data_IF_273897815339
#
_entry.id   IF_273897815339
#
_cell.length_a   1.000
_cell.length_b   1.000
_cell.length_c   1.000
_cell.angle_alpha   90.00
_cell.angle_beta   90.00
_cell.angle_gamma   90.00
#
_symmetry.space_group_name_H-M   'P 1'
#
loop_
_entity.id
_entity.type
_entity.pdbx_description
1 polymer ?
#
# COMPACT_ATOMS: atom_id res chain seq x y z
N UNK A 1 -0.48 32.04 -82.02
CA UNK A 1 0.80 31.01 -81.65
C UNK A 1 0.80 30.89 -80.62
N UNK A 2 1.00 29.37 -80.23
CA UNK A 2 1.06 29.37 -78.60
C UNK A 2 2.00 28.49 -78.25
N UNK A 3 3.22 29.33 -77.55
CA UNK A 3 4.67 29.17 -77.11
C UNK A 3 4.45 27.92 -76.07
N UNK A 4 4.85 26.68 -76.26
CA UNK A 4 5.12 25.69 -75.73
C UNK A 4 5.73 25.93 -74.74
N UNK A 5 5.48 26.11 -73.60
CA UNK A 5 7.00 26.29 -72.29
C UNK A 5 7.22 25.05 -71.81
N UNK A 6 8.17 24.49 -72.65
CA UNK A 6 8.88 22.70 -72.38
C UNK A 6 10.03 23.44 -71.02
N UNK A 7 9.60 22.50 -69.48
CA UNK A 7 10.15 22.92 -68.42
C UNK A 7 11.38 22.14 -68.81
N UNK A 8 12.86 22.61 -68.84
CA UNK A 8 14.05 21.71 -68.77
C UNK A 8 13.98 20.81 -68.30
N UNK A 9 14.46 19.60 -68.55
CA UNK A 9 14.49 18.08 -67.54
C UNK A 9 14.99 18.05 -66.15
N UNK A 10 15.81 19.12 -66.34
CA UNK A 10 16.61 19.45 -64.73
C UNK A 10 15.66 19.96 -63.85
N UNK A 11 14.65 21.00 -64.25
CA UNK A 11 14.09 21.59 -63.27
C UNK A 11 12.11 21.02 -62.99
N UNK A 12 12.33 19.83 -64.05
CA UNK A 12 11.04 18.90 -63.73
C UNK A 12 11.74 18.06 -63.03
N UNK A 13 13.32 17.40 -63.02
CA UNK A 13 12.95 16.47 -61.92
C UNK A 13 13.52 17.43 -60.49
N UNK A 14 13.98 18.58 -60.44
CA UNK A 14 13.82 19.18 -59.36
C UNK A 14 12.29 19.64 -58.52
N UNK A 15 11.35 19.52 -59.02
CA UNK A 15 10.05 20.09 -59.19
C UNK A 15 9.32 18.61 -58.37
N UNK A 16 9.77 17.44 -59.53
CA UNK A 16 9.02 16.46 -58.90
C UNK A 16 9.74 15.32 -57.83
N UNK A 17 11.17 15.56 -57.44
CA UNK A 17 11.65 15.11 -56.45
C UNK A 17 11.31 16.33 -54.57
N UNK A 18 11.26 17.40 -55.31
CA UNK A 18 10.58 18.05 -54.03
C UNK A 18 9.21 17.68 -53.96
N UNK A 19 8.12 17.93 -54.83
CA UNK A 19 6.95 17.48 -54.15
C UNK A 19 6.71 15.86 -53.92
N UNK A 20 7.67 14.79 -54.25
CA UNK A 20 7.56 13.94 -53.44
C UNK A 20 8.16 13.47 -52.08
N UNK A 21 9.09 15.09 -51.80
CA UNK A 21 9.52 14.37 -50.59
C UNK A 21 8.96 15.04 -49.62
N UNK A 22 7.71 16.00 -49.84
CA UNK A 22 6.59 16.43 -49.19
C UNK A 22 5.12 15.54 -48.82
N UNK A 23 4.88 14.74 -49.88
CA UNK A 23 3.60 13.96 -49.70
C UNK A 23 4.24 12.59 -49.34
N UNK A 24 5.54 12.19 -49.12
CA UNK A 24 5.92 11.18 -48.88
C UNK A 24 5.85 10.90 -46.89
N UNK A 25 5.91 11.57 -46.58
CA UNK A 25 5.86 12.17 -44.74
C UNK A 25 4.99 12.78 -44.26
N UNK A 26 4.02 12.88 -44.28
CA UNK A 26 2.70 13.31 -43.30
C UNK A 26 2.79 12.32 -42.62
N UNK A 27 3.15 10.81 -42.73
CA UNK A 27 2.69 9.75 -41.78
C UNK A 27 4.09 9.69 -40.68
N UNK A 28 5.40 10.26 -40.84
CA UNK A 28 6.22 10.61 -40.02
C UNK A 28 6.30 11.49 -39.15
N UNK A 29 5.79 12.72 -39.58
CA UNK A 29 5.02 13.64 -38.39
C UNK A 29 3.73 13.22 -38.10
N UNK A 30 2.73 12.82 -37.97
CA UNK A 30 2.36 12.01 -37.33
C UNK A 30 2.58 11.22 -36.12
N UNK A 31 3.08 10.11 -36.66
CA UNK A 31 4.03 8.77 -36.42
C UNK A 31 4.65 9.94 -34.99
N UNK A 32 5.04 10.67 -34.88
CA UNK A 32 6.30 11.68 -34.25
C UNK A 32 5.38 12.09 -32.92
N UNK A 33 4.33 12.29 -33.61
CA UNK A 33 3.25 12.95 -32.37
C UNK A 33 2.68 12.06 -31.63
N UNK A 34 2.72 10.86 -31.51
CA UNK A 34 2.53 9.50 -31.08
C UNK A 34 3.29 9.13 -30.27
N UNK A 35 4.16 9.28 -29.54
CA UNK A 35 5.11 8.86 -28.73
C UNK A 35 6.01 9.97 -28.14
N UNK A 36 4.84 11.27 -27.43
CA UNK A 36 4.79 11.71 -26.30
C UNK A 36 4.21 10.40 -24.88
N UNK A 37 5.17 10.03 -24.47
CA UNK A 37 4.69 9.24 -23.21
C UNK A 37 4.60 10.05 -22.12
N UNK A 38 3.55 10.67 -21.99
CA UNK A 38 3.56 11.34 -20.73
C UNK A 38 3.85 10.54 -19.81
N UNK A 39 5.03 10.69 -18.45
CA UNK A 39 4.63 9.96 -17.53
C UNK A 39 3.95 9.82 -16.61
N UNK A 40 3.25 9.09 -16.25
CA UNK A 40 2.06 9.46 -15.57
C UNK A 40 2.67 10.44 -14.28
N UNK A 41 1.92 10.91 -13.52
CA UNK A 41 1.57 12.09 -12.85
C UNK A 41 2.25 10.89 -11.53
N UNK A 42 2.89 10.91 -10.59
CA UNK A 42 3.36 10.44 -9.66
C UNK A 42 2.11 10.00 -8.55
N UNK A 43 2.19 8.92 -8.27
CA UNK A 43 1.06 8.98 -7.33
C UNK A 43 1.05 9.41 -5.76
N UNK A 44 0.19 9.35 -5.01
CA UNK A 44 -0.01 9.99 -3.60
C UNK A 44 -0.69 8.62 -2.83
N UNK A 45 0.29 8.43 -1.80
CA UNK A 45 -0.40 7.34 -0.89
C UNK A 45 -0.30 7.75 0.84
N UNK A 46 -1.83 8.22 1.30
CA UNK A 46 -2.21 8.52 2.31
C UNK A 46 -3.04 7.34 3.11
N UNK A 47 -2.81 8.03 4.69
CA UNK A 47 -3.95 6.95 5.31
C UNK A 47 -3.83 7.40 6.55
N UNK A 48 -5.01 7.11 7.47
CA UNK A 48 -4.69 7.27 8.75
C UNK A 48 -4.99 5.73 9.38
N UNK A 49 -4.03 5.60 10.85
CA UNK A 49 -3.55 4.21 11.20
C UNK A 49 -4.21 4.35 12.67
N UNK A 50 -5.59 3.74 13.11
CA UNK A 50 -6.38 4.37 14.09
C UNK A 50 -5.87 2.36 14.71
N UNK A 51 -6.77 2.79 16.65
CA UNK A 51 -6.84 2.08 17.26
C UNK A 51 -8.40 1.19 16.92
N UNK A 52 -8.72 -0.22 16.73
CA UNK A 52 -9.68 -1.12 17.03
C UNK A 52 -10.81 -0.75 17.66
N UNK A 53 -10.52 -0.19 18.51
CA UNK A 53 -11.22 -0.27 19.92
C UNK A 53 -11.97 1.22 19.74
N UNK A 54 -11.53 2.33 19.36
CA UNK A 54 -12.27 2.98 19.50
C UNK A 54 -12.03 4.43 18.05
N UNK A 55 -11.29 4.28 17.37
CA UNK A 55 -11.38 4.58 16.03
C UNK A 55 -9.94 6.08 16.46
N UNK A 56 -9.28 5.86 17.45
CA UNK A 56 -8.22 7.45 18.01
C UNK A 56 -7.34 6.75 16.90
N UNK A 57 -6.30 7.98 16.71
CA UNK A 57 -5.08 7.93 15.57
C UNK A 57 -3.89 7.57 16.39
N UNK A 58 -2.89 6.47 16.24
CA UNK A 58 -2.42 5.90 16.90
C UNK A 58 -0.86 6.55 16.19
N UNK A 59 -0.29 7.06 17.25
CA UNK A 59 1.22 7.78 16.93
C UNK A 59 2.15 7.17 16.78
N UNK A 60 3.06 7.33 15.81
CA UNK A 60 4.49 6.73 16.02
C UNK A 60 4.18 5.38 15.89
N UNK A 61 3.57 5.13 14.50
CA UNK A 61 3.48 3.75 13.99
C UNK A 61 4.32 3.53 12.50
N UNK A 62 5.17 2.76 12.53
CA UNK A 62 6.13 2.45 11.75
C UNK A 62 5.32 1.89 10.04
N UNK A 63 5.52 2.46 9.48
CA UNK A 63 4.97 2.29 8.12
C UNK A 63 5.65 2.28 6.88
N UNK A 64 5.62 0.94 6.27
CA UNK A 64 6.26 0.53 5.34
C UNK A 64 5.50 0.79 3.99
N UNK A 65 6.37 1.10 2.87
CA UNK A 65 5.53 0.75 1.48
C UNK A 65 6.25 -0.23 0.61
N UNK A 66 6.00 -1.22 0.75
CA UNK A 66 6.60 -2.44 0.06
C UNK A 66 6.12 -2.71 -1.29
N UNK A 67 6.88 -2.69 -2.66
CA UNK A 67 6.18 -3.02 -3.87
C UNK A 67 5.77 -4.60 -3.95
N UNK A 68 4.45 -4.53 -4.64
CA UNK A 68 3.65 -5.67 -4.27
C UNK A 68 4.36 -6.70 -5.53
N UNK A 69 5.48 -6.52 -6.28
CA UNK A 69 5.98 -7.46 -7.14
C UNK A 69 7.35 -8.19 -6.98
N UNK A 70 8.25 -7.02 -5.81
CA UNK A 70 9.16 -7.54 -6.02
C UNK A 70 9.57 -7.70 -4.31
N UNK A 71 8.42 -7.63 -3.55
CA UNK A 71 8.49 -7.93 -2.04
C UNK A 71 9.59 -6.66 -1.18
N UNK A 72 10.11 -5.77 -2.16
CA UNK A 72 10.66 -4.98 -0.73
C UNK A 72 10.47 -3.93 -1.24
N UNK A 73 10.53 -3.43 0.19
CA UNK A 73 10.40 -2.20 0.66
C UNK A 73 10.59 -0.87 0.56
N UNK A 74 10.30 -0.20 -0.41
CA UNK A 74 10.64 1.22 -1.36
C UNK A 74 10.64 2.13 -0.48
N UNK A 75 9.80 2.49 0.55
CA UNK A 75 10.03 3.54 1.22
C UNK A 75 9.38 3.54 2.58
N UNK A 76 9.25 4.13 3.97
CA UNK A 76 8.61 4.32 5.38
C UNK A 76 8.64 5.12 5.65
N UNK A 77 7.59 5.71 6.23
CA UNK A 77 7.44 6.84 7.24
C UNK A 77 6.48 6.30 9.12
N UNK A 78 6.48 7.33 9.15
CA UNK A 78 5.96 7.45 10.87
C UNK A 78 4.43 8.14 11.24
N UNK A 79 3.57 7.78 11.73
CA UNK A 79 2.19 8.15 11.94
C UNK A 79 2.81 9.71 12.67
N UNK A 80 1.62 10.29 12.43
CA UNK A 80 1.07 12.09 13.30
C UNK A 80 0.75 11.46 14.52
N UNK A 81 0.52 12.40 15.51
CA UNK A 81 -0.46 12.64 16.83
C UNK A 81 -1.95 12.10 16.05
N UNK A 82 -2.27 11.98 14.81
CA UNK A 82 -3.74 11.96 14.61
C UNK A 82 -3.60 10.69 13.82
N UNK A 83 -2.43 9.31 14.11
CA UNK A 83 -2.64 8.13 13.20
C UNK A 83 -2.29 8.77 11.81
N UNK A 84 -2.41 10.33 11.40
CA UNK A 84 -1.94 9.90 9.43
C UNK A 84 -0.91 9.96 9.26
N UNK A 85 -0.41 9.60 8.26
CA UNK A 85 1.09 8.94 6.91
C UNK A 85 0.69 9.69 5.83
N UNK A 86 1.81 9.64 4.97
CA UNK A 86 1.67 10.03 3.53
C UNK A 86 3.34 9.55 2.79
N UNK A 87 2.68 9.25 1.61
CA UNK A 87 3.90 8.94 0.93
C UNK A 87 3.83 9.92 -0.29
N UNK A 88 4.27 10.59 -0.66
CA UNK A 88 4.33 11.39 -2.33
C UNK A 88 5.62 10.61 -3.12
N UNK A 89 5.42 10.84 -4.15
CA UNK A 89 6.24 10.97 -5.77
C UNK A 89 6.23 8.98 -5.65
N UNK A 90 5.22 8.94 -5.18
CA UNK A 90 4.98 7.12 -5.63
C UNK A 90 5.30 6.48 -7.23
N UNK A 91 5.84 5.38 -7.72
CA UNK A 91 5.82 5.39 -9.14
C UNK A 91 4.57 4.49 -9.34
N UNK A 92 4.05 4.58 -10.15
CA UNK A 92 2.70 4.01 -10.15
C UNK A 92 2.83 2.29 -10.19
N UNK A 93 1.95 1.96 -9.65
CA UNK A 93 1.84 0.22 -9.33
C UNK A 93 1.52 -0.19 -8.00
N UNK A 94 1.56 -1.58 -7.70
CA UNK A 94 0.98 -2.04 -6.54
C UNK A 94 1.70 -1.89 -5.82
N UNK A 95 1.52 -2.44 -4.33
CA UNK A 95 2.04 -1.96 -3.11
C UNK A 95 1.24 -2.63 -2.42
N UNK A 96 2.00 -2.70 -1.02
CA UNK A 96 1.42 -3.17 0.45
C UNK A 96 2.13 -1.98 0.78
N UNK A 97 0.82 -1.48 1.96
CA UNK A 97 0.84 -0.26 3.04
C UNK A 97 0.98 -1.27 4.39
N UNK A 98 2.02 -1.83 4.69
CA UNK A 98 2.34 -2.39 5.97
C UNK A 98 2.85 -1.81 7.45
N UNK A 99 1.81 -1.71 8.48
CA UNK A 99 1.83 -1.07 9.80
C UNK A 99 2.18 -2.19 10.67
N UNK A 100 3.42 -1.80 11.70
CA UNK A 100 3.65 -1.89 12.54
C UNK A 100 4.03 -1.48 13.84
N UNK A 101 3.50 -1.70 14.68
CA UNK A 101 3.96 -1.32 16.09
C UNK A 101 3.96 -2.03 17.18
N UNK A 102 4.60 -1.98 18.07
CA UNK A 102 4.63 -2.84 19.46
C UNK A 102 4.17 -2.76 20.23
N UNK A 103 2.87 -4.07 20.72
CA UNK A 103 1.65 -4.17 21.60
C UNK A 103 0.86 -4.02 20.61
N UNK A 104 0.58 -3.95 19.04
CA UNK A 104 -0.17 -4.15 18.79
C UNK A 104 -0.05 -4.68 17.62
N UNK A 105 -1.24 -5.94 17.02
CA UNK A 105 -0.69 -6.72 15.80
C UNK A 105 -0.98 -5.99 14.75
N UNK A 106 0.39 -6.59 14.17
CA UNK A 106 0.66 -5.90 12.14
C UNK A 106 -0.76 -6.38 11.66
N UNK A 107 -0.77 -4.84 10.84
CA UNK A 107 -1.79 -4.72 9.48
C UNK A 107 -1.66 -4.30 8.26
N UNK A 108 -1.74 -5.00 7.38
CA UNK A 108 -1.35 -4.76 6.26
C UNK A 108 -2.54 -4.41 4.58
N UNK A 109 -2.31 -3.84 3.97
CA UNK A 109 -3.14 -3.62 2.81
C UNK A 109 -2.35 -3.30 1.72
N UNK A 110 -3.45 -3.91 0.48
CA UNK A 110 -2.76 -3.62 -0.94
C UNK A 110 -3.60 -2.05 -1.27
N UNK A 111 -2.65 -1.50 -2.58
CA UNK A 111 -3.03 -0.44 -2.88
C UNK A 111 -2.40 -0.41 -3.95
N UNK A 112 -3.18 0.13 -4.83
CA UNK A 112 -3.32 -0.12 -6.80
C UNK A 112 -2.77 1.85 -6.99
N UNK A 113 -1.51 2.53 -6.65
CA UNK A 113 -0.80 3.81 -6.88
C UNK A 113 -0.93 3.81 -7.82
N UNK A 114 -2.49 4.76 -8.51
CA UNK A 114 -2.24 5.34 -9.97
C UNK A 114 -2.66 6.68 -9.83
N UNK A 115 -3.00 6.84 -8.83
CA UNK A 115 -4.03 8.69 -8.36
C UNK A 115 -3.09 9.21 -7.26
N UNK A 116 -4.31 9.97 -6.41
CA UNK A 116 -3.98 10.07 -4.85
C UNK A 116 -5.08 8.83 -4.27
N UNK A 117 -4.32 7.85 -3.58
CA UNK A 117 -5.14 7.09 -3.17
C UNK A 117 -5.01 6.91 -0.97
N UNK A 118 -5.53 6.54 -0.42
CA UNK A 118 -6.05 6.34 0.65
C UNK A 118 -6.06 5.02 0.88
N UNK A 119 -5.35 4.45 2.25
CA UNK A 119 -4.84 3.41 2.83
C UNK A 119 -5.31 3.76 4.43
N UNK A 120 -6.33 3.07 4.57
CA UNK A 120 -6.77 3.31 6.12
C UNK A 120 -6.63 1.67 6.88
N UNK A 121 -5.75 2.00 7.97
CA UNK A 121 -5.46 0.28 9.07
C UNK A 121 -5.83 0.84 10.04
N UNK A 122 -6.34 -0.32 10.45
CA UNK A 122 -7.06 -0.26 12.25
C UNK A 122 -6.05 -1.50 12.79
N UNK A 123 -5.67 -1.20 13.71
CA UNK A 123 -4.55 -2.05 14.67
C UNK A 123 -5.09 -2.55 15.99
N UNK A 124 -5.07 -3.77 16.09
CA UNK A 124 -5.61 -4.74 17.35
C UNK A 124 -4.54 -4.50 18.22
N UNK A 125 -5.03 -3.93 19.46
CA UNK A 125 -4.20 -4.01 20.48
C UNK A 125 -4.04 -5.43 21.01
N UNK A 126 -2.56 -6.07 21.34
CA UNK A 126 -2.30 -7.74 21.29
C UNK A 126 -2.46 -7.85 22.81
N UNK A 127 -3.74 -8.83 23.08
CA UNK A 127 -4.22 -9.16 24.64
C UNK A 127 -5.53 -8.70 24.97
N UNK A 128 -6.24 -7.58 23.95
CA UNK A 128 -7.25 -7.52 24.19
C UNK A 128 -8.06 -8.20 23.40
N UNK A 129 -8.47 -9.34 23.74
CA UNK A 129 -9.60 -9.98 23.18
C UNK A 129 -10.72 -9.43 23.04
N UNK A 130 -11.26 -8.78 24.02
CA UNK A 130 -12.73 -8.30 23.93
C UNK A 130 -12.92 -6.32 22.99
N UNK A 131 -11.87 -6.40 22.78
CA UNK A 131 -11.50 -4.82 22.15
C UNK A 131 -11.91 -3.92 23.00
N UNK A 132 -11.96 -3.74 24.04
CA UNK A 132 -12.29 -2.90 25.23
C UNK A 132 -11.12 -2.02 25.43
N UNK A 133 -10.11 -1.92 25.24
CA UNK A 133 -9.10 -0.98 25.01
C UNK A 133 -7.97 -0.99 26.06
N UNK A 134 -8.34 -2.23 26.92
CA UNK A 134 -7.22 -2.82 28.03
C UNK A 134 -7.06 -3.89 27.09
N UNK A 135 -5.60 -4.41 27.75
CA UNK A 135 -4.41 -5.44 27.26
C UNK A 135 -4.74 -6.43 28.04
N UNK A 136 -4.38 -7.97 28.20
CA UNK A 136 -4.93 -8.28 29.51
C UNK A 136 -5.39 -8.45 30.59
N UNK A 137 -6.78 -7.83 30.80
CA UNK A 137 -7.66 -7.50 31.89
C UNK A 137 -8.53 -8.77 32.40
N UNK A 138 -9.51 -8.59 33.13
CA UNK A 138 -9.98 -9.82 33.79
C UNK A 138 -11.05 -10.59 32.85
N UNK A 139 -11.42 -9.55 31.39
CA UNK A 139 -12.20 -10.10 30.92
C UNK A 139 -11.78 -10.66 29.75
N UNK A 140 -10.48 -10.42 28.98
CA UNK A 140 -9.96 -11.45 28.51
C UNK A 140 -9.20 -12.64 28.45
N UNK A 141 -8.45 -12.52 30.04
CA UNK A 141 -8.50 -13.80 31.02
C UNK A 141 -9.65 -14.61 30.61
N UNK A 142 -10.47 -14.20 31.01
CA UNK A 142 -11.86 -15.23 30.78
C UNK A 142 -12.36 -15.90 29.06
N UNK A 143 -11.77 -14.53 28.54
CA UNK A 143 -12.10 -15.25 26.87
C UNK A 143 -11.22 -16.10 26.89
N UNK A 144 -9.70 -15.99 27.30
CA UNK A 144 -8.90 -16.98 26.44
C UNK A 144 -9.02 -18.52 27.70
N UNK A 145 -9.63 -18.21 29.10
CA UNK A 145 -9.72 -19.87 29.44
C UNK A 145 -10.56 -20.31 28.97
N UNK A 146 -11.90 -19.83 27.96
CA UNK A 146 -13.14 -20.37 27.40
C UNK A 146 -12.69 -20.68 26.54
N UNK A 147 -11.99 -20.57 25.77
CA UNK A 147 -11.22 -20.52 24.21
C UNK A 147 -10.52 -21.92 24.09
N UNK A 148 -9.59 -21.94 25.67
CA UNK A 148 -8.58 -23.05 25.96
C UNK A 148 -9.64 -24.30 26.13
N UNK A 149 -10.48 -24.31 26.78
CA UNK A 149 -11.75 -24.77 27.33
C UNK A 149 -12.50 -25.63 26.44
N UNK A 150 -11.92 -25.35 25.07
CA UNK A 150 -13.50 -25.05 23.73
C UNK A 150 -15.13 -24.93 23.87
N UNK A 151 -14.99 -24.16 24.76
CA UNK A 151 -16.53 -23.16 25.26
C UNK A 151 -16.55 -21.78 23.80
N UNK A 152 -15.59 -21.53 23.60
CA UNK A 152 -15.65 -20.90 22.40
C UNK A 152 -14.50 -20.85 21.36
N UNK A 153 -14.13 -20.26 20.21
CA UNK A 153 -13.38 -20.39 19.21
C UNK A 153 -12.84 -18.93 19.41
N UNK A 154 -11.44 -18.67 19.34
CA UNK A 154 -10.60 -17.92 19.25
C UNK A 154 -10.03 -17.63 17.58
N UNK A 155 -9.51 -16.65 17.46
CA UNK A 155 -9.22 -16.37 16.06
C UNK A 155 -7.45 -16.48 15.97
N UNK A 156 -6.76 -16.21 15.67
CA UNK A 156 -5.21 -15.65 15.30
C UNK A 156 -4.62 -15.25 16.15
N UNK A 157 -5.39 -13.92 16.62
CA UNK A 157 -5.21 -13.11 17.60
C UNK A 157 -4.84 -13.68 18.98
N UNK A 158 -5.37 -14.81 19.36
CA UNK A 158 -5.67 -15.44 20.65
C UNK A 158 -3.77 -16.23 21.02
N UNK A 159 -3.15 -16.31 19.30
CA UNK A 159 -1.94 -17.24 19.36
C UNK A 159 -0.93 -16.22 20.26
N UNK A 160 -0.81 -16.12 20.86
CA UNK A 160 -0.05 -14.79 21.73
C UNK A 160 1.44 -15.67 21.66
N UNK A 161 2.00 -16.91 21.45
CA UNK A 161 3.05 -17.40 21.80
C UNK A 161 3.35 -17.76 19.98
N UNK A 162 2.89 -17.74 19.26
CA UNK A 162 2.69 -17.62 17.50
C UNK A 162 3.23 -19.17 17.14
N UNK A 163 2.81 -20.61 18.00
CA UNK A 163 3.14 -21.52 17.65
C UNK A 163 2.39 -22.06 16.64
N UNK A 164 1.20 -21.54 16.07
CA UNK A 164 -0.02 -21.76 15.35
C UNK A 164 -1.08 -22.78 16.09
N UNK A 165 -1.14 -22.48 17.23
CA UNK A 165 -2.26 -23.17 18.37
C UNK A 165 -2.81 -22.47 18.61
N UNK A 166 -3.96 -21.94 18.49
CA UNK A 166 -5.15 -20.53 18.81
C UNK A 166 -5.70 -21.27 20.13
N UNK A 167 -5.11 -20.44 21.49
CA UNK A 167 -5.60 -20.25 22.59
C UNK A 167 -5.22 -21.37 23.50
N UNK A 168 -4.10 -21.74 22.97
CA UNK A 168 -3.63 -22.88 24.27
C UNK A 168 -2.97 -22.60 25.41
N UNK A 169 -2.41 -23.52 26.01
CA UNK A 169 -2.03 -23.41 27.63
C UNK A 169 -0.75 -22.35 27.17
N UNK A 170 -0.21 -22.74 26.37
CA UNK A 170 0.78 -21.47 26.41
C UNK A 170 0.53 -19.72 26.22
N UNK A 171 -0.77 -19.75 25.36
CA UNK A 171 -1.50 -18.66 25.42
C UNK A 171 -1.54 -18.22 26.84
N UNK A 172 -2.39 -19.33 27.33
CA UNK A 172 -3.07 -18.45 28.78
C UNK A 172 -2.04 -18.29 29.47
N UNK A 173 -0.92 -18.86 29.94
CA UNK A 173 -0.05 -18.62 30.38
C UNK A 173 0.31 -17.27 30.35
N UNK A 174 0.92 -16.50 28.52
CA UNK A 174 1.41 -15.48 28.44
C UNK A 174 0.15 -14.93 29.48
N UNK A 175 -1.09 -14.63 28.71
CA UNK A 175 -2.35 -13.70 29.37
C UNK A 175 -2.48 -13.59 30.90
N UNK A 176 -2.03 -14.69 31.63
CA UNK A 176 -2.29 -14.88 33.02
C UNK A 176 -1.02 -13.97 33.78
N UNK A 177 0.28 -13.80 33.10
CA UNK A 177 1.60 -13.56 33.61
C UNK A 177 1.24 -11.99 33.17
N UNK A 178 0.47 -11.59 31.72
CA UNK A 178 0.40 -10.38 31.58
C UNK A 178 -0.77 -9.76 32.57
N UNK A 179 -1.40 -10.35 32.99
CA UNK A 179 -2.78 -9.60 33.91
C UNK A 179 -2.27 -9.68 35.03
N UNK A 180 -1.08 -10.43 35.38
CA UNK A 180 -0.42 -10.43 36.76
C UNK A 180 0.71 -8.99 36.70
N UNK A 181 0.99 -8.33 35.27
CA UNK A 181 1.68 -7.37 35.26
C UNK A 181 3.32 -7.99 34.99
N UNK A 182 2.96 -9.28 35.04
CA UNK A 182 4.54 -10.05 34.82
C UNK A 182 5.77 -9.18 33.60
N UNK A 183 5.32 -9.31 32.61
CA UNK A 183 5.24 -9.35 31.48
C UNK A 183 4.09 -8.35 31.23
N UNK A 184 4.72 -7.55 29.58
CA UNK A 184 3.87 -7.09 28.10
C UNK A 184 3.93 -7.56 27.20
N UNK A 185 2.41 -8.39 26.33
CA UNK A 185 2.41 -8.67 25.42
C UNK A 185 2.48 -7.95 24.37
N UNK A 186 3.70 -8.24 23.21
CA UNK A 186 3.86 -7.53 22.39
C UNK A 186 3.88 -7.95 21.09
#
# INVERSE_FOLDING_TARGET
MKKKIGLSNRKMQIIITLFILVVLAPSLVFAAVQYVTVLPAPAIITGQITYSNNNTGIFNVSVNLTNATTMNVVNSTTTNGTGYYNFTNVIAGDYYVNATKTRYWDNSTEVNATATEIANLSLWLVGDLNNKGKSADAGDLVLMNRAVLWEISGDWRWDLNHNGRIADAGDLVLMNRAVLHEIILT
#
